data_IF_418746606745
#
_entry.id   IF_418746606745
#
_cell.length_a   1.000
_cell.length_b   1.000
_cell.length_c   1.000
_cell.angle_alpha   90.00
_cell.angle_beta   90.00
_cell.angle_gamma   90.00
#
_symmetry.space_group_name_H-M   'P 1'
#
loop_
_entity.id
_entity.type
_entity.pdbx_description
1 polymer ?
#
# COMPACT_ATOMS: atom_id res chain seq x y z
N UNK A 1 14.04 15.49 23.09
CA UNK A 1 13.69 14.16 23.08
C UNK A 1 13.33 13.51 21.81
N UNK A 2 13.98 12.44 21.10
CA UNK A 2 13.11 12.39 20.02
C UNK A 2 11.93 11.09 19.73
N UNK A 3 11.17 11.74 19.71
CA UNK A 3 9.74 10.56 20.02
C UNK A 3 9.16 9.83 18.43
N UNK A 4 9.03 8.60 18.47
CA UNK A 4 8.84 7.57 17.61
C UNK A 4 7.37 7.19 18.32
N UNK A 5 6.55 7.39 17.18
CA UNK A 5 5.08 7.37 17.52
C UNK A 5 4.96 5.91 16.47
N UNK A 6 4.18 5.13 17.36
CA UNK A 6 3.58 3.80 16.71
C UNK A 6 2.35 3.11 17.14
N UNK A 7 1.20 3.17 16.38
CA UNK A 7 0.14 2.65 16.71
C UNK A 7 -0.49 1.43 15.03
N UNK A 8 -1.19 0.94 16.09
CA UNK A 8 -1.33 -0.61 15.35
C UNK A 8 -3.11 -0.68 15.30
N UNK A 9 -3.61 0.10 14.59
CA UNK A 9 -4.91 -0.43 14.38
C UNK A 9 -5.71 -1.59 13.85
N UNK A 10 -6.56 -2.34 14.45
CA UNK A 10 -6.81 -3.69 13.96
C UNK A 10 -7.77 -3.72 13.12
N UNK A 11 -7.88 -4.68 12.15
CA UNK A 11 -9.35 -5.11 11.19
C UNK A 11 -9.34 -6.24 11.58
N UNK A 12 -10.74 -6.54 11.90
CA UNK A 12 -11.26 -7.67 12.47
C UNK A 12 -11.22 -8.84 11.39
N UNK A 13 -10.96 -10.32 11.35
CA UNK A 13 -11.27 -10.68 10.32
C UNK A 13 -12.69 -11.56 10.04
N UNK A 14 -13.32 -11.75 8.83
CA UNK A 14 -14.17 -11.89 8.49
C UNK A 14 -15.03 -10.63 8.89
N UNK A 15 -14.40 -9.61 8.79
CA UNK A 15 -15.45 -8.07 8.17
C UNK A 15 -15.38 -8.00 7.11
N UNK A 16 -16.06 -6.33 7.07
CA UNK A 16 -16.34 -5.63 5.60
C UNK A 16 -14.98 -5.76 4.70
N UNK A 17 -15.04 -6.73 3.66
CA UNK A 17 -13.86 -7.09 2.82
C UNK A 17 -13.68 -5.26 2.27
N UNK A 18 -15.00 -4.67 1.94
CA UNK A 18 -14.60 -3.39 1.38
C UNK A 18 -13.85 -2.35 1.99
N UNK A 19 -14.43 -2.58 3.34
CA UNK A 19 -13.14 -1.34 4.33
C UNK A 19 -12.17 -1.45 4.64
N UNK A 20 -11.61 -3.08 4.02
CA UNK A 20 -10.01 -3.39 4.22
C UNK A 20 -9.49 -2.94 3.17
N UNK A 21 -10.32 -3.33 1.58
CA UNK A 21 -9.73 -3.08 0.52
C UNK A 21 -9.49 -1.47 0.58
N UNK A 22 -10.29 -0.38 0.69
CA UNK A 22 -10.06 1.51 0.71
C UNK A 22 -9.35 1.48 1.42
N UNK A 23 -8.65 0.71 2.88
CA UNK A 23 -8.12 1.19 3.60
C UNK A 23 -6.37 1.16 2.94
N UNK A 24 -6.17 0.06 1.79
CA UNK A 24 -5.03 0.10 0.82
C UNK A 24 -4.83 0.88 0.55
N UNK A 25 -5.75 0.91 -0.50
CA UNK A 25 -5.66 2.26 -1.78
C UNK A 25 -5.60 3.43 -0.78
N UNK A 26 -6.56 3.60 0.05
CA UNK A 26 -6.19 5.24 0.77
C UNK A 26 -4.54 5.29 1.25
N UNK A 27 -3.92 4.55 1.48
CA UNK A 27 -2.68 4.55 2.19
C UNK A 27 -1.67 4.56 0.92
N UNK A 28 -2.20 3.67 0.06
CA UNK A 28 -1.02 3.65 -1.29
C UNK A 28 -1.27 4.91 -2.32
N UNK A 29 -2.08 5.83 -2.23
CA UNK A 29 -2.78 6.64 -3.43
C UNK A 29 -3.09 8.07 -2.48
N UNK A 30 -3.04 8.40 -1.42
CA UNK A 30 -3.59 9.70 -0.50
C UNK A 30 -2.50 10.69 -0.95
N UNK A 31 -2.52 11.83 -1.19
CA UNK A 31 -1.62 13.29 -1.23
C UNK A 31 -0.65 13.07 -0.23
N UNK A 32 0.52 13.08 -1.09
CA UNK A 32 1.79 13.37 0.13
C UNK A 32 2.61 11.69 0.26
N UNK A 33 1.92 10.76 -0.33
CA UNK A 33 2.60 9.32 -0.50
C UNK A 33 3.68 9.52 -1.53
N UNK A 34 5.21 9.10 -1.41
CA UNK A 34 6.03 9.12 -1.83
C UNK A 34 6.09 7.81 -2.78
N UNK A 35 5.83 7.58 -4.33
CA UNK A 35 5.65 6.68 -5.57
C UNK A 35 7.22 6.15 -5.29
N UNK A 36 7.80 5.21 -5.64
CA UNK A 36 9.08 4.33 -5.93
C UNK A 36 9.04 4.05 -7.47
N UNK A 37 9.68 4.79 -7.80
CA UNK A 37 9.72 5.06 -9.70
C UNK A 37 10.50 4.08 -9.91
N UNK A 38 10.07 2.66 -10.58
CA UNK A 38 11.00 1.90 -11.16
C UNK A 38 11.25 2.06 -13.02
N UNK A 39 11.60 3.72 -13.03
CA UNK A 39 12.38 4.14 -14.20
C UNK A 39 11.24 4.42 -15.29
N UNK A 40 10.89 5.54 -15.69
CA UNK A 40 10.64 5.37 -17.24
C UNK A 40 9.19 4.84 -17.51
N UNK A 41 7.78 5.59 -16.89
CA UNK A 41 6.52 5.03 -17.34
C UNK A 41 6.20 5.90 -18.81
N UNK A 42 5.74 5.11 -19.56
CA UNK A 42 5.23 5.46 -21.20
C UNK A 42 4.03 5.80 -21.10
N UNK A 43 3.86 7.12 -21.51
CA UNK A 43 2.24 7.67 -21.54
C UNK A 43 1.54 6.50 -21.96
N UNK A 44 0.25 7.26 -21.67
CA UNK A 44 -1.15 6.17 -21.64
C UNK A 44 -1.10 6.17 -23.29
N UNK A 45 -1.51 5.17 -23.43
CA UNK A 45 -2.00 5.04 -25.25
C UNK A 45 -3.27 5.99 -25.64
N UNK A 46 -3.43 6.04 -26.56
CA UNK A 46 -4.50 6.82 -27.34
C UNK A 46 -5.89 5.99 -27.07
N UNK A 47 -5.75 4.40 -27.28
CA UNK A 47 -6.78 4.00 -27.05
C UNK A 47 -7.12 3.37 -25.83
N UNK A 48 -6.21 3.42 -24.84
CA UNK A 48 -6.31 3.84 -23.03
C UNK A 48 -7.39 4.45 -23.04
N UNK A 49 -6.34 6.03 -23.60
CA UNK A 49 -8.02 7.02 -23.40
C UNK A 49 -9.02 7.33 -23.66
N UNK A 50 -8.96 6.91 -24.96
CA UNK A 50 -10.16 6.63 -25.62
C UNK A 50 -11.64 5.59 -25.00
N UNK A 51 -10.70 4.85 -24.59
CA UNK A 51 -11.32 3.46 -23.32
C UNK A 51 -12.20 4.32 -22.43
N UNK A 52 -10.86 4.91 -21.43
CA UNK A 52 -11.33 5.11 -19.88
C UNK A 52 -12.47 6.61 -20.37
N UNK A 53 -12.20 7.14 -21.20
CA UNK A 53 -13.72 8.49 -21.55
C UNK A 53 -15.09 7.40 -21.86
N UNK A 54 -15.25 6.11 -22.62
CA UNK A 54 -16.16 5.48 -22.67
C UNK A 54 -16.81 4.98 -21.50
N UNK A 55 -16.08 4.74 -20.78
CA UNK A 55 -15.85 3.83 -19.34
C UNK A 55 -16.48 4.68 -18.51
N UNK A 56 -16.03 6.26 -18.45
CA UNK A 56 -16.76 6.66 -17.60
C UNK A 56 -18.28 7.32 -17.80
N UNK A 57 -18.40 7.54 -19.63
CA UNK A 57 -19.72 7.98 -19.62
C UNK A 57 -20.81 6.82 -19.54
N UNK A 58 -20.60 5.54 -19.17
CA UNK A 58 -21.37 4.26 -18.98
C UNK A 58 -21.28 4.35 -17.71
N UNK A 59 -20.13 4.53 -16.89
CA UNK A 59 -20.09 4.48 -15.60
C UNK A 59 -19.33 6.03 -14.70
N UNK A 60 -20.54 7.25 -14.39
CA UNK A 60 -19.88 8.64 -13.98
C UNK A 60 -19.64 8.22 -12.81
N UNK A 61 -19.71 7.36 -11.84
CA UNK A 61 -19.23 7.59 -10.99
C UNK A 61 -17.96 6.74 -10.57
N UNK A 62 -17.00 6.18 -11.77
CA UNK A 62 -15.95 5.50 -11.52
C UNK A 62 -15.24 6.62 -11.59
N UNK A 63 -15.64 7.82 -12.00
CA UNK A 63 -14.84 8.85 -11.13
C UNK A 63 -14.00 9.38 -9.81
N UNK A 64 -15.25 8.59 -9.01
CA UNK A 64 -14.87 8.35 -7.55
C UNK A 64 -13.89 7.72 -6.91
N UNK A 65 -13.20 6.56 -7.67
CA UNK A 65 -12.15 5.62 -7.83
C UNK A 65 -11.09 6.72 -7.64
N UNK A 66 -9.86 6.22 -6.69
CA UNK A 66 -8.68 6.25 -6.53
C UNK A 66 -7.75 6.20 -7.50
N UNK A 67 -8.06 5.42 -8.23
CA UNK A 67 -7.01 4.25 -9.83
C UNK A 67 -7.40 5.98 -10.66
N UNK A 68 -8.81 6.69 -10.89
CA UNK A 68 -8.92 7.54 -11.69
C UNK A 68 -8.00 8.90 -11.52
N UNK A 69 -8.18 9.31 -9.89
CA UNK A 69 -7.07 10.37 -9.72
C UNK A 69 -6.08 10.04 -9.78
N UNK A 70 -5.19 8.75 -9.89
CA UNK A 70 -4.10 8.59 -10.21
C UNK A 70 -3.91 8.49 -11.49
N UNK A 71 -4.47 8.20 -12.08
CA UNK A 71 -4.44 8.32 -13.74
C UNK A 71 -4.56 9.87 -14.18
N UNK A 72 -5.25 10.60 -13.33
CA UNK A 72 -4.92 11.87 -14.03
C UNK A 72 -4.38 12.93 -13.60
N UNK A 73 -3.45 11.97 -12.44
CA UNK A 73 -2.14 12.95 -11.87
C UNK A 73 -1.02 12.62 -12.79
N UNK A 74 -0.91 11.37 -13.51
CA UNK A 74 0.36 10.58 -14.22
C UNK A 74 0.06 10.21 -15.33
N UNK A 75 -1.19 9.90 -15.51
CA UNK A 75 -1.40 9.70 -17.38
C UNK A 75 -0.32 8.76 -18.24
N UNK A 76 0.00 7.89 -17.19
CA UNK A 76 0.96 6.72 -18.25
C UNK A 76 0.27 5.55 -18.52
N UNK A 77 0.84 4.33 -19.12
CA UNK A 77 -0.21 3.15 -19.64
C UNK A 77 -0.41 2.19 -18.34
N UNK A 78 0.25 2.51 -16.93
CA UNK A 78 0.23 1.50 -15.93
C UNK A 78 -1.01 2.34 -15.18
N UNK A 79 -0.85 3.40 -14.78
CA UNK A 79 -2.06 4.37 -14.17
C UNK A 79 -3.60 4.23 -15.03
N UNK A 80 -3.60 3.95 -16.34
CA UNK A 80 -4.77 4.10 -17.18
C UNK A 80 -5.28 2.37 -17.43
N UNK A 81 -4.07 1.59 -17.21
CA UNK A 81 -4.79 0.24 -17.26
C UNK A 81 -5.02 -0.47 -15.60
N UNK A 82 -4.42 0.30 -14.51
CA UNK A 82 -4.85 -0.21 -13.03
C UNK A 82 -6.02 0.78 -13.51
N UNK A 83 -6.60 1.86 -13.82
CA UNK A 83 -7.75 2.44 -13.49
C UNK A 83 -8.91 1.41 -14.30
N UNK A 84 -8.59 1.46 -15.84
CA UNK A 84 -9.57 0.51 -16.37
C UNK A 84 -10.04 -0.83 -15.28
N UNK A 85 -8.66 -1.44 -14.97
CA UNK A 85 -8.93 -3.06 -14.46
C UNK A 85 -9.98 -2.90 -13.04
N UNK A 86 -9.93 -1.70 -12.25
CA UNK A 86 -10.26 -1.47 -10.80
C UNK A 86 -12.38 -0.72 -11.26
N UNK A 87 -12.40 -0.28 -12.33
CA UNK A 87 -13.67 0.46 -12.37
C UNK A 87 -14.52 -0.76 -13.24
N UNK A 88 -13.64 -1.50 -13.59
CA UNK A 88 -14.40 -3.12 -14.39
C UNK A 88 -14.68 -3.99 -13.11
N UNK A 89 -13.99 -4.25 -12.17
CA UNK A 89 -14.14 -5.09 -11.06
C UNK A 89 -15.26 -4.13 -10.12
N UNK A 90 -15.37 -2.86 -9.69
CA UNK A 90 -16.20 -2.23 -9.31
C UNK A 90 -17.42 -1.96 -9.49
N UNK A 91 -17.56 -2.34 -11.43
CA UNK A 91 -18.90 -1.63 -12.01
C UNK A 91 -19.31 -2.60 -12.82
N UNK A 92 -18.76 -4.19 -12.75
CA UNK A 92 -18.89 -4.99 -13.41
C UNK A 92 -20.48 -5.68 -13.00
N UNK A 93 -21.73 -4.93 -13.44
CA UNK A 93 -23.03 -5.48 -13.36
C UNK A 93 -23.32 -6.58 -14.32
N UNK A 94 -24.38 -7.29 -14.14
CA UNK A 94 -24.31 -8.86 -14.42
C UNK A 94 -24.30 -8.45 -16.01
N UNK A 95 -23.38 -9.34 -16.70
CA UNK A 95 -22.62 -9.08 -18.12
C UNK A 95 -23.61 -9.43 -19.21
N UNK A 96 -25.14 -9.50 -19.15
CA UNK A 96 -26.21 -9.82 -20.27
C UNK A 96 -26.46 -8.77 -20.89
N UNK A 97 -26.05 -7.53 -20.89
CA UNK A 97 -26.62 -6.78 -21.30
C UNK A 97 -25.44 -5.85 -22.16
N UNK A 98 -23.89 -6.03 -21.52
CA UNK A 98 -22.85 -5.20 -22.10
C UNK A 98 -21.56 -6.00 -22.90
N UNK A 99 -22.05 -7.17 -23.38
CA UNK A 99 -20.82 -8.19 -23.72
C UNK A 99 -20.18 -7.85 -24.94
N UNK A 100 -20.33 -7.16 -26.31
CA UNK A 100 -19.66 -6.66 -26.99
C UNK A 100 -18.15 -5.18 -26.56
N UNK A 101 -18.56 -4.78 -25.29
CA UNK A 101 -17.54 -3.96 -25.45
C UNK A 101 -16.85 -3.81 -24.49
N UNK A 102 -16.86 -4.88 -23.21
CA UNK A 102 -15.94 -5.56 -22.19
C UNK A 102 -15.16 -6.45 -22.92
N UNK A 103 -16.03 -7.50 -23.79
CA UNK A 103 -14.61 -8.46 -24.17
C UNK A 103 -13.83 -8.15 -25.24
N UNK A 104 -14.03 -7.16 -25.70
CA UNK A 104 -12.57 -6.03 -27.04
C UNK A 104 -11.69 -5.55 -25.87
N UNK A 105 -11.74 -5.68 -24.59
CA UNK A 105 -10.60 -5.33 -23.62
C UNK A 105 -10.22 -6.20 -22.94
N UNK A 106 -10.79 -7.36 -22.33
CA UNK A 106 -10.31 -8.76 -21.85
C UNK A 106 -9.41 -9.26 -22.52
N UNK A 107 -9.34 -9.30 -23.63
CA UNK A 107 -8.74 -10.11 -24.53
C UNK A 107 -7.11 -9.66 -25.70
N UNK A 108 -6.93 -8.76 -24.92
CA UNK A 108 -5.98 -7.45 -25.72
C UNK A 108 -4.43 -8.16 -24.98
N UNK A 109 -3.12 -8.73 -26.00
CA UNK A 109 -1.88 -8.51 -25.62
C UNK A 109 -1.63 -7.05 -25.21
N UNK A 110 -1.04 -6.80 -23.87
CA UNK A 110 -0.32 -5.32 -23.73
C UNK A 110 -1.16 -4.43 -22.30
N UNK A 111 -2.04 -5.02 -21.89
CA UNK A 111 -2.88 -4.20 -20.80
C UNK A 111 -2.38 -4.94 -19.56
N UNK A 112 -1.19 -4.20 -19.34
CA UNK A 112 -0.37 -4.40 -18.54
C UNK A 112 -1.08 -4.27 -17.06
N UNK A 113 -0.92 -4.67 -16.06
CA UNK A 113 -2.10 -4.11 -14.53
C UNK A 113 -0.94 -3.70 -14.07
N UNK A 114 -0.20 -2.54 -13.82
CA UNK A 114 0.51 -1.73 -13.07
C UNK A 114 0.31 -0.31 -13.26
N UNK A 115 -0.03 0.06 -11.83
CA UNK A 115 -0.59 1.34 -11.50
C UNK A 115 0.67 2.49 -11.19
N UNK A 116 1.05 3.56 -11.14
CA UNK A 116 1.40 4.08 -10.34
C UNK A 116 0.91 4.34 -8.98
N UNK A 117 1.80 3.99 -7.83
CA UNK A 117 1.15 3.72 -6.58
C UNK A 117 2.25 3.71 -5.23
N UNK A 118 2.22 4.21 -4.17
CA UNK A 118 3.23 4.27 -3.38
C UNK A 118 3.58 3.25 -2.28
N UNK A 119 2.68 1.74 -2.82
CA UNK A 119 3.00 0.67 -2.41
C UNK A 119 4.27 0.24 -2.27
N UNK A 120 4.98 -0.72 -1.25
CA UNK A 120 6.08 -1.19 -1.45
C UNK A 120 6.19 -2.53 -0.68
N UNK A 121 6.92 -3.72 -0.62
CA UNK A 121 7.11 -4.73 0.62
C UNK A 121 8.58 -5.05 0.21
N UNK A 122 9.58 -6.12 1.28
CA UNK A 122 10.24 -6.32 0.72
C UNK A 122 11.13 -6.47 -0.58
N UNK A 123 10.53 -7.09 -1.74
CA UNK A 123 11.20 -6.92 -3.10
C UNK A 123 11.06 -5.67 -3.47
N UNK A 124 10.96 -4.20 -2.85
CA UNK A 124 10.75 -2.61 -3.47
C UNK A 124 9.16 -2.31 -3.93
N UNK A 125 8.69 -1.55 -4.73
CA UNK A 125 7.27 -1.51 -5.20
C UNK A 125 6.64 -2.63 -5.81
N UNK A 126 5.65 -2.22 -4.94
CA UNK A 126 4.14 -3.79 -5.14
C UNK A 126 3.91 -3.58 -7.27
N UNK A 127 4.32 -4.73 -8.15
CA UNK A 127 4.11 -4.47 -9.00
C UNK A 127 2.05 -4.56 -9.23
N UNK A 128 1.32 -4.63 -8.87
CA UNK A 128 -0.13 -4.92 -8.79
C UNK A 128 -0.93 -4.61 -7.72
N UNK A 129 -1.22 -3.46 -7.41
CA UNK A 129 -1.70 -2.47 -6.14
C UNK A 129 -3.71 -3.28 -6.08
N UNK A 130 -3.83 -4.21 -6.79
CA UNK A 130 -5.35 -4.43 -7.10
C UNK A 130 -5.04 -5.81 -6.48
N UNK A 131 -4.25 -6.43 -6.48
CA UNK A 131 -3.53 -7.56 -6.08
C UNK A 131 -3.37 -7.64 -5.10
N UNK A 132 -2.51 -7.00 -4.45
CA UNK A 132 -2.20 -6.84 -2.89
C UNK A 132 -3.43 -6.19 -2.46
N UNK A 133 -4.73 -5.47 -2.67
CA UNK A 133 -6.05 -4.73 -2.21
C UNK A 133 -6.46 -6.39 -1.88
N UNK A 134 -7.03 -6.86 -2.84
CA UNK A 134 -7.66 -8.78 -2.67
C UNK A 134 -6.96 -9.46 -1.77
N UNK A 135 -6.14 -9.61 -1.74
CA UNK A 135 -5.32 -10.68 -1.08
C UNK A 135 -5.51 -10.42 0.77
N UNK A 136 -5.53 -8.54 0.97
CA UNK A 136 -5.90 -7.93 2.12
C UNK A 136 -7.38 -8.61 2.79
N UNK A 137 -7.63 -7.63 1.59
CA UNK A 137 -9.50 -8.19 1.90
C UNK A 137 -10.10 -9.02 2.16
N UNK A 138 -9.91 -10.32 1.22
CA UNK A 138 -9.98 -11.04 0.97
C UNK A 138 -9.51 -12.38 2.72
N UNK A 139 -8.20 -12.00 3.00
CA UNK A 139 -7.91 -12.34 4.11
C UNK A 139 -8.58 -12.83 5.11
N UNK A 140 -9.02 -13.94 5.17
CA UNK A 140 -9.43 -14.63 6.44
C UNK A 140 -9.65 -14.31 7.98
N UNK A 141 -7.91 -14.32 8.16
CA UNK A 141 -7.11 -14.09 9.61
C UNK A 141 -6.95 -12.48 10.12
N UNK A 142 -5.84 -12.45 10.71
CA UNK A 142 -6.01 -10.91 11.20
C UNK A 142 -5.08 -9.86 10.24
N UNK A 143 -5.85 -9.08 10.49
CA UNK A 143 -5.02 -7.90 9.50
C UNK A 143 -4.78 -6.53 10.57
N UNK A 144 -3.20 -6.29 10.53
CA UNK A 144 -3.04 -5.29 11.43
C UNK A 144 -2.54 -3.90 10.52
N UNK A 145 -3.06 -2.66 10.78
CA UNK A 145 -2.47 -1.65 10.07
C UNK A 145 -2.00 -0.72 10.83
N UNK A 146 -0.28 -1.59 11.26
CA UNK A 146 0.73 -0.15 12.12
C UNK A 146 0.95 1.32 11.24
N UNK A 147 1.34 1.97 12.11
CA UNK A 147 1.51 3.86 11.87
C UNK A 147 2.31 4.10 12.15
N UNK A 148 3.98 4.32 11.93
CA UNK A 148 5.13 4.18 12.41
C UNK A 148 5.85 5.84 11.94
N UNK A 149 5.31 6.53 13.21
CA UNK A 149 5.94 8.03 12.29
C UNK A 149 7.08 8.83 13.58
N UNK A 150 7.72 9.80 12.59
CA UNK A 150 8.99 10.24 13.36
C UNK A 150 8.68 11.56 13.20
N UNK A 151 9.62 12.92 13.98
CA UNK A 151 9.39 14.51 13.76
C UNK A 151 9.94 14.72 12.54
N UNK A 152 9.52 15.61 11.13
CA UNK A 152 10.66 16.08 10.49
C UNK A 152 11.79 16.33 10.43
N UNK A 153 12.28 16.78 11.71
CA UNK A 153 13.34 16.66 12.05
C UNK A 153 14.35 15.96 12.48
N UNK A 154 13.83 14.90 13.01
CA UNK A 154 14.90 14.30 13.39
C UNK A 154 15.01 13.02 11.80
N UNK A 155 14.01 12.85 11.11
CA UNK A 155 13.90 12.32 9.65
C UNK A 155 15.01 12.61 8.74
N UNK A 156 14.93 13.91 8.67
CA UNK A 156 15.80 15.00 7.72
C UNK A 156 17.07 14.68 8.74
N UNK A 157 17.58 14.82 9.72
CA UNK A 157 18.92 14.76 10.55
C UNK A 157 19.45 12.64 10.48
N UNK A 158 18.49 11.78 10.57
CA UNK A 158 18.74 11.00 11.03
C UNK A 158 18.51 10.00 9.05
N UNK A 159 18.24 10.49 7.83
CA UNK A 159 17.94 10.23 6.45
C UNK A 159 16.66 9.16 6.64
N UNK A 160 16.09 9.51 7.43
CA UNK A 160 14.45 8.55 7.57
C UNK A 160 13.33 9.75 6.55
N UNK A 161 13.51 10.31 5.84
CA UNK A 161 12.88 11.83 4.88
C UNK A 161 12.58 11.24 3.30
N UNK A 162 12.92 9.21 3.02
CA UNK A 162 12.48 9.19 1.78
C UNK A 162 12.21 7.65 2.31
N UNK A 163 11.09 7.21 0.74
CA UNK A 163 10.53 5.53 1.14
C UNK A 163 11.56 4.70 1.60
N UNK A 164 12.89 4.40 0.72
CA UNK A 164 14.07 3.75 0.69
C UNK A 164 14.51 2.99 1.86
N UNK A 165 14.97 4.11 2.85
CA UNK A 165 15.63 3.79 4.28
C UNK A 165 14.48 3.14 4.65
N UNK A 166 13.39 3.92 4.61
CA UNK A 166 12.24 3.38 5.80
C UNK A 166 11.49 1.70 4.98
N UNK A 167 12.31 1.21 3.76
CA UNK A 167 12.04 0.00 3.39
C UNK A 167 13.34 -0.39 3.83
N UNK A 168 14.64 -0.15 4.10
CA UNK A 168 15.37 -0.55 4.10
C UNK A 168 15.43 -0.95 5.89
N UNK A 169 14.63 -0.11 7.01
CA UNK A 169 14.48 -0.36 8.60
C UNK A 169 13.32 -1.61 8.44
N UNK A 170 12.16 -1.48 7.53
CA UNK A 170 11.27 -2.20 8.03
C UNK A 170 11.72 -3.96 8.03
N UNK A 171 12.26 -4.10 6.87
CA UNK A 171 13.31 -5.04 6.46
C UNK A 171 14.16 -5.71 7.12
N UNK A 172 15.01 -4.78 7.95
CA UNK A 172 15.58 -4.93 9.24
C UNK A 172 15.15 -5.20 10.01
N UNK A 173 13.97 -5.04 10.62
CA UNK A 173 13.06 -5.39 11.35
C UNK A 173 11.84 -6.69 11.44
N UNK A 174 11.91 -7.34 10.19
CA UNK A 174 11.12 -8.21 9.94
C UNK A 174 10.79 -9.17 11.31
N UNK A 175 12.46 -9.48 11.65
CA UNK A 175 12.01 -10.96 13.35
C UNK A 175 11.10 -10.31 14.12
N UNK A 176 11.62 -9.09 14.55
CA UNK A 176 11.08 -8.06 15.26
C UNK A 176 9.60 -8.00 15.20
N UNK A 177 9.49 -7.42 13.99
CA UNK A 177 7.92 -8.13 13.45
C UNK A 177 7.10 -8.62 13.22
N UNK A 178 7.60 -9.86 12.87
CA UNK A 178 7.05 -11.75 13.28
C UNK A 178 6.63 -11.70 14.53
N UNK A 179 7.95 -11.82 15.70
CA UNK A 179 8.00 -12.23 16.98
C UNK A 179 6.32 -11.02 17.74
N UNK A 180 6.92 -10.12 17.50
CA UNK A 180 5.43 -8.69 18.40
C UNK A 180 4.29 -9.34 17.35
N UNK A 181 3.86 -9.93 16.81
CA UNK A 181 2.70 -10.36 15.97
C UNK A 181 2.27 -11.72 16.14
N UNK A 182 3.38 -12.66 16.39
CA UNK A 182 3.37 -13.59 16.78
C UNK A 182 2.62 -14.25 15.75
N UNK A 183 3.81 -14.37 14.28
CA UNK A 183 3.40 -14.81 12.96
C UNK A 183 4.90 -15.63 13.30
N UNK A 184 5.06 -16.55 12.46
CA UNK A 184 5.77 -17.20 12.25
C UNK A 184 6.74 -16.42 10.83
N UNK A 185 8.13 -16.32 11.21
CA UNK A 185 8.77 -15.08 10.16
C UNK A 185 8.52 -15.52 8.49
N UNK A 186 8.47 -17.23 8.09
CA UNK A 186 7.86 -17.90 6.52
C UNK A 186 6.55 -17.37 6.57
N UNK A 187 5.43 -17.10 7.32
CA UNK A 187 4.37 -16.87 7.00
C UNK A 187 3.70 -15.11 6.91
N UNK A 188 4.85 -14.59 7.32
CA UNK A 188 4.62 -12.91 7.59
C UNK A 188 4.58 -12.20 6.18
N UNK A 189 3.52 -11.12 5.92
CA UNK A 189 3.33 -10.64 4.96
C UNK A 189 3.14 -9.33 5.61
N UNK A 190 3.46 -8.48 4.36
CA UNK A 190 3.33 -6.88 4.85
C UNK A 190 3.34 -6.09 3.64
N UNK A 191 2.89 -5.06 3.53
CA UNK A 191 2.80 -3.63 2.65
C UNK A 191 3.00 -2.90 3.17
N UNK A 192 3.52 -1.70 2.98
CA UNK A 192 3.65 -0.55 3.58
C UNK A 192 3.69 0.90 2.31
N UNK A 193 3.14 2.21 2.70
CA UNK A 193 3.66 3.54 1.98
C UNK A 193 4.11 4.44 2.64
N UNK A 194 5.16 5.36 2.29
CA UNK A 194 6.00 6.09 2.86
C UNK A 194 4.61 7.65 2.89
N UNK A 195 4.78 8.64 3.77
CA UNK A 195 3.97 9.40 3.58
C UNK A 195 4.66 10.67 4.30
N UNK A 196 4.86 11.86 3.69
CA UNK A 196 5.71 12.77 4.11
C UNK A 196 4.17 13.79 4.55
N UNK A 197 4.55 14.58 5.53
CA UNK A 197 3.94 16.11 6.45
C UNK A 197 4.72 16.96 6.74
N UNK A 198 4.23 17.88 7.04
CA UNK A 198 4.62 19.38 7.31
C UNK A 198 5.71 19.37 8.32
N UNK A 199 4.84 18.26 9.16
CA UNK A 199 5.94 18.72 11.39
C UNK A 199 6.47 17.04 11.33
N UNK A 200 5.65 15.60 10.26
CA UNK A 200 6.23 14.46 10.64
C UNK A 200 6.27 13.59 9.29
N UNK A 201 7.26 12.61 9.07
CA UNK A 201 7.12 11.63 8.37
C UNK A 201 6.43 10.10 8.84
N UNK A 202 6.17 9.74 7.78
CA UNK A 202 5.13 8.22 8.73
C UNK A 202 5.61 7.46 7.75
N UNK A 203 4.86 5.87 8.05
CA UNK A 203 4.56 4.87 7.07
C UNK A 203 3.68 4.18 7.98
N UNK A 204 2.78 4.05 6.60
CA UNK A 204 1.42 3.47 7.25
C UNK A 204 1.98 1.77 6.80
N UNK A 205 1.50 0.96 7.22
CA UNK A 205 1.91 -0.92 7.07
C UNK A 205 0.71 -1.28 7.13
N UNK A 206 0.43 -2.79 6.58
CA UNK A 206 -0.32 -3.82 6.69
C UNK A 206 0.53 -4.52 6.59
N UNK A 207 0.11 -5.33 8.16
CA UNK A 207 0.68 -6.94 8.82
C UNK A 207 -0.73 -7.53 8.48
N UNK A 208 0.17 -9.12 8.29
CA UNK A 208 -0.62 -10.47 8.45
C UNK A 208 0.14 -10.93 8.24
N UNK A 209 -0.10 -12.80 8.87
CA UNK A 209 0.24 -14.18 8.16
C UNK A 209 -0.43 -14.33 7.01
N UNK A 210 0.19 -15.62 6.32
CA UNK A 210 -0.39 -15.92 5.37
C UNK A 210 -0.98 -17.18 5.89
N UNK A 211 -0.75 -17.82 7.29
CA UNK A 211 -1.94 -18.90 8.28
C UNK A 211 -2.65 -18.01 9.08
N UNK A 212 -4.16 -18.33 8.83
CA UNK A 212 -5.20 -17.71 9.24
C UNK A 212 -4.97 -17.46 10.91
N UNK A 213 -4.68 -18.53 11.26
CA UNK A 213 -4.54 -18.35 12.91
C UNK A 213 -3.67 -17.83 13.88
N UNK A 214 -2.65 -17.44 12.87
CA UNK A 214 -1.39 -16.61 13.76
C UNK A 214 -2.15 -14.84 13.34
N UNK A 215 -1.16 -14.14 13.86
CA UNK A 215 -0.96 -12.72 13.95
C UNK A 215 -1.92 -12.11 14.98
N UNK A 216 -1.83 -12.42 16.28
CA UNK A 216 -2.07 -12.04 17.65
C UNK A 216 -1.38 -10.59 18.21
N UNK A 217 -1.74 -9.83 18.26
CA UNK A 217 -0.86 -8.80 18.53
C UNK A 217 -1.81 -8.27 20.45
N UNK A 218 -0.41 -8.33 21.07
CA UNK A 218 -0.39 -7.76 22.34
C UNK A 218 0.22 -6.26 23.06
N UNK A 219 0.13 -5.85 24.15
CA UNK A 219 0.30 -4.71 24.60
C UNK A 219 2.00 -4.82 24.16
N UNK A 220 2.55 -6.13 24.94
CA UNK A 220 4.04 -6.39 25.24
C UNK A 220 4.58 -6.65 23.64
N UNK A 221 3.78 -7.02 22.53
CA UNK A 221 4.31 -7.37 21.06
C UNK A 221 4.61 -5.66 20.53
N UNK A 222 3.62 -4.93 21.15
CA UNK A 222 3.59 -3.56 20.41
C UNK A 222 4.83 -2.81 21.12
N UNK A 223 5.17 -2.98 22.28
CA UNK A 223 6.80 -2.68 22.82
C UNK A 223 7.15 -3.03 22.61
N UNK A 224 7.41 -4.42 21.99
CA UNK A 224 8.61 -4.61 21.45
C UNK A 224 9.10 -4.44 20.20
N UNK A 225 7.98 -4.47 19.32
CA UNK A 225 7.89 -3.64 18.01
C UNK A 225 8.50 -2.24 17.57
N UNK A 226 7.92 -1.11 18.65
CA UNK A 226 8.27 -0.07 18.81
C UNK A 226 9.53 0.08 19.30
N UNK A 227 10.11 -0.83 20.57
CA UNK A 227 11.41 -0.52 20.44
C UNK A 227 12.11 -0.66 19.47
N UNK A 228 12.22 -1.65 18.63
CA UNK A 228 12.86 -2.51 17.60
C UNK A 228 13.14 -1.19 16.56
N UNK A 229 11.83 -0.36 16.57
CA UNK A 229 11.91 0.48 15.34
C UNK A 229 12.75 1.92 16.07
N UNK A 230 12.46 2.05 17.34
CA UNK A 230 13.34 3.31 18.03
C UNK A 230 14.86 2.80 18.16
N UNK A 231 15.05 1.90 18.28
CA UNK A 231 17.00 1.43 18.57
C UNK A 231 17.49 1.71 17.16
N UNK A 232 17.03 1.35 16.18
CA UNK A 232 17.44 1.52 14.86
C UNK A 232 17.12 2.48 13.80
N UNK A 233 16.55 3.52 14.36
CA UNK A 233 16.40 5.08 13.83
C UNK A 233 17.07 5.67 14.68
N UNK A 234 17.09 5.52 16.22
CA UNK A 234 18.36 6.27 16.71
C UNK A 234 19.36 5.57 17.39
N UNK A 235 19.85 4.86 16.57
CA UNK A 235 21.00 3.69 16.88
C UNK A 235 22.35 5.04 17.32
N UNK A 236 22.79 6.28 16.43
CA UNK A 236 23.33 7.31 16.54
C UNK A 236 23.45 8.22 17.66
N UNK A 237 22.34 8.14 18.17
CA UNK A 237 21.99 8.90 19.01
C UNK A 237 22.41 8.48 20.50
N UNK A 238 22.04 6.61 20.26
CA UNK A 238 22.29 5.85 21.77
C UNK A 238 24.16 5.67 22.15
N UNK A 239 24.39 5.65 20.69
CA UNK A 239 26.40 5.37 20.88
C UNK A 239 26.67 6.35 20.97
N UNK A 240 26.12 7.95 20.96
CA UNK A 240 26.90 8.88 21.60
C UNK A 240 26.39 9.11 23.44
N UNK A 241 25.85 8.44 23.97
CA UNK A 241 25.50 8.28 25.38
C UNK A 241 26.46 7.13 26.38
N UNK A 242 27.07 6.55 25.49
CA UNK A 242 28.39 5.94 26.45
C UNK A 242 29.83 6.14 25.55
#
# INVERSE_FOLDING_TARGET
MSDLRFMSPYLKGGGDSARRANRIRYFATRPGVEVLSDGGSQPATKKQKAYIQRLLRAFPDARELLEYEDYLKNQTQESASEFIRQAREDFAVPMSQRENYLDYVSHRPGVELRGEHGLWTSGGKVENLSEAVREVAEHPGNVWTPVVAIRRQDAERLGYDNAENWRALVNASLCDIAKGYKIHPDHLRWYAAFHEKEKSVHIHMVVFSSDPKEGYLTPDGIRQVKSAFARRIFQQDLMHIY
#
